data_IF_547380001103
#
_entry.id   IF_547380001103
#
_cell.length_a   1.000
_cell.length_b   1.000
_cell.length_c   1.000
_cell.angle_alpha   90.00
_cell.angle_beta   90.00
_cell.angle_gamma   90.00
#
_symmetry.space_group_name_H-M   'P 1'
#
loop_
_entity.id
_entity.type
_entity.pdbx_description
1 polymer ?
#
# COMPACT_ATOMS: atom_id res chain seq x y z
N UNK A 1 86.47 2.55 -12.28
CA UNK A 1 85.12 2.65 -11.86
C UNK A 1 83.88 3.67 -12.45
N UNK A 2 83.02 2.88 -12.82
CA UNK A 2 81.87 3.29 -13.36
C UNK A 2 80.96 1.85 -13.53
N UNK A 3 79.93 1.67 -13.30
CA UNK A 3 78.72 0.97 -13.96
C UNK A 3 78.04 0.59 -12.63
N UNK A 4 76.92 1.15 -11.64
CA UNK A 4 76.17 0.52 -10.94
C UNK A 4 74.63 1.48 -10.71
N UNK A 5 74.39 2.56 -11.79
CA UNK A 5 73.38 3.29 -11.68
C UNK A 5 71.93 3.31 -12.56
N UNK A 6 72.53 1.96 -13.40
CA UNK A 6 71.58 1.82 -14.79
C UNK A 6 70.03 0.33 -14.45
N UNK A 7 70.77 -0.11 -13.72
CA UNK A 7 70.26 -1.39 -13.01
C UNK A 7 68.85 -1.03 -12.21
N UNK A 8 69.13 0.18 -11.33
CA UNK A 8 67.74 -0.24 -10.59
C UNK A 8 66.55 0.97 -11.28
N UNK A 9 66.83 1.69 -12.43
CA UNK A 9 65.56 2.24 -12.70
C UNK A 9 64.87 1.39 -14.37
N UNK A 10 65.16 -0.06 -14.42
CA UNK A 10 65.00 -0.94 -15.14
C UNK A 10 63.88 -1.52 -14.72
N UNK A 11 64.16 -1.90 -12.93
CA UNK A 11 63.59 -3.00 -12.46
C UNK A 11 62.16 -2.24 -11.89
N UNK A 12 62.09 -0.82 -11.46
CA UNK A 12 61.19 0.16 -11.02
C UNK A 12 59.92 0.01 -12.36
N UNK A 13 60.57 0.39 -13.67
CA UNK A 13 59.43 0.51 -14.53
C UNK A 13 58.77 -0.84 -15.27
N UNK A 14 59.43 -2.35 -14.93
CA UNK A 14 58.93 -3.57 -15.00
C UNK A 14 57.56 -3.95 -14.05
N UNK A 15 58.13 -3.38 -12.50
CA UNK A 15 56.72 -3.39 -12.00
C UNK A 15 56.01 -2.94 -12.03
N UNK A 16 56.03 -1.28 -12.48
CA UNK A 16 54.91 -0.30 -12.97
C UNK A 16 53.86 -0.92 -13.82
N UNK A 17 54.89 -1.83 -14.80
CA UNK A 17 53.91 -2.10 -15.94
C UNK A 17 52.96 -3.68 -15.79
N UNK A 18 53.50 -4.38 -14.31
CA UNK A 18 52.83 -5.45 -14.01
C UNK A 18 51.97 -5.01 -13.55
N UNK A 19 51.46 -3.94 -12.67
CA UNK A 19 50.30 -3.54 -11.96
C UNK A 19 49.22 -3.24 -12.48
N UNK A 20 49.42 -2.51 -14.38
CA UNK A 20 48.20 -2.13 -15.01
C UNK A 20 48.18 -3.19 -16.11
N UNK A 21 48.62 -4.47 -16.05
CA UNK A 21 47.90 -5.88 -16.66
C UNK A 21 47.66 -6.56 -15.90
N UNK A 22 47.14 -6.44 -14.55
CA UNK A 22 46.82 -6.86 -14.04
C UNK A 22 45.44 -6.38 -13.71
N UNK A 23 44.68 -4.96 -13.85
CA UNK A 23 43.85 -4.32 -13.86
C UNK A 23 42.70 -4.29 -14.80
N UNK A 24 43.40 -4.67 -16.22
CA UNK A 24 42.80 -4.61 -17.11
C UNK A 24 41.98 -5.80 -17.53
N UNK A 25 42.58 -6.85 -16.86
CA UNK A 25 41.90 -8.27 -17.07
C UNK A 25 40.40 -8.37 -16.10
N UNK A 26 40.55 -7.61 -14.97
CA UNK A 26 39.46 -7.66 -14.55
C UNK A 26 38.22 -6.57 -14.90
N UNK A 27 38.39 -5.95 -15.56
CA UNK A 27 37.20 -5.07 -16.23
C UNK A 27 36.20 -5.75 -16.72
N UNK A 28 36.07 -6.47 -17.38
CA UNK A 28 35.20 -6.97 -18.40
C UNK A 28 34.35 -8.00 -17.58
N UNK A 29 35.04 -8.77 -16.11
CA UNK A 29 34.06 -9.81 -15.63
C UNK A 29 33.81 -8.34 -14.22
N UNK A 30 34.03 -7.13 -13.86
CA UNK A 30 33.06 -6.29 -13.37
C UNK A 30 31.78 -5.88 -14.11
N UNK A 31 32.62 -5.29 -15.39
CA UNK A 31 30.87 -4.75 -16.31
C UNK A 31 30.04 -5.74 -16.41
N UNK A 32 30.07 -6.96 -16.34
CA UNK A 32 29.87 -8.54 -16.95
C UNK A 32 28.22 -8.08 -15.88
N UNK A 33 29.36 -8.08 -14.09
CA UNK A 33 28.56 -8.53 -13.02
C UNK A 33 27.49 -7.14 -12.71
N UNK A 34 28.26 -6.16 -13.15
CA UNK A 34 27.04 -4.75 -13.05
C UNK A 34 25.50 -5.25 -14.29
N UNK A 35 26.35 -5.57 -15.37
CA UNK A 35 24.90 -5.88 -16.37
C UNK A 35 24.22 -6.60 -15.73
N UNK A 36 24.56 -8.20 -15.02
CA UNK A 36 23.86 -9.27 -14.57
C UNK A 36 22.94 -8.89 -13.73
N UNK A 37 23.24 -7.33 -12.48
CA UNK A 37 22.82 -7.02 -11.51
C UNK A 37 21.35 -5.84 -12.02
N UNK A 38 21.78 -5.50 -13.15
CA UNK A 38 20.73 -4.43 -13.63
C UNK A 38 19.68 -5.42 -14.68
N UNK A 39 19.66 -6.34 -15.22
CA UNK A 39 19.06 -7.39 -15.54
C UNK A 39 18.09 -8.02 -14.99
N UNK A 40 18.92 -8.07 -13.71
CA UNK A 40 18.07 -8.52 -12.24
C UNK A 40 17.08 -8.28 -11.72
N UNK A 41 17.43 -6.47 -11.55
CA UNK A 41 16.38 -5.38 -11.43
C UNK A 41 15.48 -5.73 -12.56
N UNK A 42 15.83 -5.12 -13.47
CA UNK A 42 14.70 -5.01 -14.25
C UNK A 42 13.86 -5.78 -14.78
N UNK A 43 14.32 -7.72 -14.01
CA UNK A 43 13.42 -8.54 -13.98
C UNK A 43 12.08 -8.61 -13.28
N UNK A 44 12.60 -7.60 -11.90
CA UNK A 44 11.86 -7.90 -11.01
C UNK A 44 10.62 -6.98 -11.49
N UNK A 45 10.62 -6.73 -12.73
CA UNK A 45 9.44 -5.53 -13.65
C UNK A 45 9.33 -4.26 -12.89
N UNK A 46 8.37 -3.21 -13.63
CA UNK A 46 7.25 -2.18 -13.31
C UNK A 46 6.11 -2.50 -12.10
N UNK A 47 6.18 -3.25 -11.14
CA UNK A 47 5.45 -4.34 -10.56
C UNK A 47 6.36 -3.69 -8.75
N UNK A 48 7.75 -3.81 -9.24
CA UNK A 48 8.45 -3.49 -7.59
C UNK A 48 8.32 -2.85 -6.82
N UNK A 49 8.24 -1.48 -7.83
CA UNK A 49 8.30 -0.11 -7.27
C UNK A 49 6.97 0.24 -6.49
N UNK A 50 6.11 -0.42 -6.93
CA UNK A 50 4.47 -0.50 -5.98
C UNK A 50 4.51 -1.36 -4.59
N UNK A 51 4.92 -2.96 -4.89
CA UNK A 51 5.08 -3.61 -4.01
C UNK A 51 5.98 -3.90 -3.17
N UNK A 52 6.98 -3.31 -3.35
CA UNK A 52 8.69 -3.67 -2.38
C UNK A 52 9.31 -2.15 -2.82
N UNK A 53 9.04 -1.00 -2.66
CA UNK A 53 9.85 0.05 -2.87
C UNK A 53 11.28 0.30 -2.54
N UNK A 54 11.12 -0.67 -1.01
CA UNK A 54 12.62 -0.38 -0.03
C UNK A 54 13.10 -1.23 -0.30
N UNK A 55 12.79 -2.39 -0.96
CA UNK A 55 14.03 -3.30 -1.21
C UNK A 55 14.14 -2.62 -2.53
N UNK A 56 13.45 -2.51 -3.68
CA UNK A 56 14.00 -2.07 -4.51
C UNK A 56 15.10 -0.83 -4.69
N UNK A 57 14.68 0.49 -3.82
CA UNK A 57 15.34 1.51 -3.37
C UNK A 57 17.21 0.86 -3.14
N UNK A 58 16.99 0.21 -2.27
CA UNK A 58 18.10 -0.44 -1.39
C UNK A 58 19.31 -0.98 -2.22
N UNK A 59 18.83 -1.69 -3.29
CA UNK A 59 19.48 -2.75 -4.33
C UNK A 59 20.04 -1.91 -5.27
N UNK A 60 19.01 -0.59 -5.87
CA UNK A 60 19.48 0.46 -6.78
C UNK A 60 20.29 1.57 -6.06
N UNK A 61 20.58 1.59 -4.77
CA UNK A 61 21.55 2.43 -4.34
C UNK A 61 22.59 1.75 -3.59
N UNK A 62 22.91 0.28 -3.71
CA UNK A 62 24.10 -0.42 -3.55
C UNK A 62 24.45 -0.68 -5.00
N UNK A 63 23.48 -0.54 -6.59
CA UNK A 63 24.52 -0.94 -7.71
C UNK A 63 24.70 0.77 -7.91
N UNK A 64 24.80 1.76 -7.61
CA UNK A 64 25.17 2.74 -7.58
C UNK A 64 26.28 2.90 -7.24
N UNK A 65 26.30 2.82 -5.88
CA UNK A 65 27.67 2.13 -5.26
C UNK A 65 28.42 1.39 -6.03
N UNK A 66 27.85 0.45 -6.49
CA UNK A 66 28.77 -0.54 -7.47
C UNK A 66 29.25 0.15 -8.46
N UNK A 67 28.58 1.26 -9.42
CA UNK A 67 28.85 2.01 -10.32
C UNK A 67 29.83 2.92 -9.92
N UNK A 68 29.98 3.60 -9.17
CA UNK A 68 31.04 4.20 -8.35
C UNK A 68 32.34 3.76 -8.04
N UNK A 69 32.36 2.41 -7.86
CA UNK A 69 34.03 1.77 -7.74
C UNK A 69 34.07 1.62 -9.30
N UNK A 70 33.37 1.14 -9.70
CA UNK A 70 34.23 0.46 -11.42
C UNK A 70 34.28 1.81 -12.32
N UNK A 71 33.88 3.15 -12.07
CA UNK A 71 34.31 4.56 -12.14
C UNK A 71 35.89 4.60 -11.58
N UNK A 72 35.85 4.59 -10.32
CA UNK A 72 37.27 4.61 -9.87
C UNK A 72 38.11 3.42 -10.05
N UNK A 73 37.88 2.18 -11.02
CA UNK A 73 38.56 1.37 -11.62
C UNK A 73 38.99 0.04 -10.11
N UNK A 74 38.15 0.76 -9.45
CA UNK A 74 38.31 -0.22 -8.07
C UNK A 74 37.14 -1.87 -9.04
N UNK A 75 37.92 -2.40 -10.13
CA UNK A 75 37.32 -3.67 -10.47
C UNK A 75 37.11 -4.70 -9.27
N UNK A 76 38.32 -4.80 -8.50
CA UNK A 76 38.62 -6.28 -7.67
C UNK A 76 37.09 -5.45 -6.77
N UNK A 77 36.62 -4.38 -5.90
CA UNK A 77 36.11 -4.69 -4.89
C UNK A 77 34.45 -4.35 -5.47
N UNK A 78 34.28 -4.17 -7.03
CA UNK A 78 33.20 -4.81 -7.77
C UNK A 78 32.92 -6.36 -7.60
N UNK A 79 34.09 -6.61 -8.67
CA UNK A 79 34.02 -8.56 -8.48
C UNK A 79 34.06 -9.15 -7.23
N UNK A 80 34.59 -8.42 -6.11
CA UNK A 80 33.74 -9.15 -4.53
C UNK A 80 32.75 -8.81 -4.04
N UNK A 81 31.64 -7.53 -3.78
CA UNK A 81 30.49 -7.15 -3.86
C UNK A 81 29.08 -7.58 -4.70
N UNK A 82 29.62 -7.78 -5.97
CA UNK A 82 28.72 -8.33 -7.04
C UNK A 82 27.48 -9.45 -6.53
N UNK A 83 27.96 -10.58 -6.10
CA UNK A 83 27.65 -11.59 -5.74
C UNK A 83 26.36 -11.75 -4.87
N UNK A 84 26.84 -10.93 -3.95
CA UNK A 84 25.51 -10.36 -3.06
C UNK A 84 24.95 -10.06 -3.20
N UNK A 85 24.63 -8.65 -3.92
CA UNK A 85 23.97 -7.96 -4.44
C UNK A 85 22.75 -8.26 -5.93
N UNK A 86 23.65 -9.04 -6.76
CA UNK A 86 22.87 -10.26 -7.53
C UNK A 86 21.80 -10.96 -6.91
N UNK A 87 22.36 -11.66 -6.17
CA UNK A 87 21.37 -12.34 -5.23
C UNK A 87 20.82 -12.03 -4.54
N UNK A 88 20.57 -10.41 -4.61
CA UNK A 88 19.69 -9.83 -3.38
C UNK A 88 18.66 -8.97 -4.69
N UNK A 89 19.01 -8.69 -5.69
CA UNK A 89 18.47 -8.44 -7.24
C UNK A 89 17.48 -9.21 -7.54
N UNK A 90 18.19 -10.85 -7.95
CA UNK A 90 17.23 -11.90 -8.18
C UNK A 90 15.97 -12.01 -7.40
N UNK A 91 16.44 -11.95 -5.94
CA UNK A 91 15.03 -12.15 -4.98
C UNK A 91 13.98 -10.69 -5.10
N UNK A 92 14.45 -9.81 -5.68
CA UNK A 92 13.08 -8.55 -6.29
C UNK A 92 12.06 -9.75 -7.04
N UNK A 93 11.97 -9.89 -7.78
CA UNK A 93 11.02 -10.45 -8.73
C UNK A 93 10.13 -11.67 -7.78
N UNK A 94 10.40 -12.15 -7.24
CA UNK A 94 9.94 -13.09 -6.00
C UNK A 94 9.09 -12.51 -5.23
N UNK A 95 10.25 -11.67 -4.42
CA UNK A 95 9.37 -10.63 -3.23
C UNK A 95 8.34 -9.97 -4.17
N UNK A 96 8.75 -9.63 -5.16
CA UNK A 96 7.61 -8.63 -6.23
C UNK A 96 6.20 -9.41 -5.90
N UNK A 97 6.27 -10.75 -6.53
CA UNK A 97 5.04 -11.87 -6.93
C UNK A 97 4.07 -12.06 -5.74
N UNK A 98 4.74 -12.04 -4.29
CA UNK A 98 4.58 -12.88 -3.29
C UNK A 98 3.61 -11.50 -2.47
N UNK A 99 4.02 -10.01 -2.51
CA UNK A 99 3.69 -8.99 -2.10
C UNK A 99 2.86 -9.01 -3.02
N UNK A 100 2.56 -8.79 -4.36
CA UNK A 100 0.78 -8.51 -5.37
C UNK A 100 0.10 -9.35 -4.81
N UNK A 101 0.52 -10.61 -4.78
CA UNK A 101 -0.19 -12.01 -4.20
C UNK A 101 -1.36 -11.55 -2.78
N UNK A 102 -0.24 -11.35 -1.70
CA UNK A 102 -0.65 -10.68 -0.46
C UNK A 102 -1.42 -9.72 -0.77
N UNK A 103 -1.45 -8.43 -1.23
CA UNK A 103 -2.28 -7.38 -1.48
C UNK A 103 -3.59 -7.59 -2.23
N UNK A 104 -3.42 -8.78 -2.96
CA UNK A 104 -4.55 -9.10 -3.75
C UNK A 104 -5.53 -9.88 -2.80
N UNK A 105 -4.86 -10.64 -1.87
CA UNK A 105 -5.73 -11.50 -1.39
C UNK A 105 -6.57 -10.31 -0.19
N UNK A 106 -5.54 -9.62 0.30
CA UNK A 106 -6.01 -8.87 1.53
C UNK A 106 -7.35 -7.82 0.88
N UNK A 107 -7.21 -7.33 -0.18
CA UNK A 107 -8.22 -6.74 -0.93
C UNK A 107 -9.76 -7.32 -1.22
N UNK A 108 -9.19 -9.02 -1.71
CA UNK A 108 -10.37 -9.88 -1.84
C UNK A 108 -10.82 -9.93 -0.40
N UNK A 109 -10.51 -10.36 1.34
CA UNK A 109 -10.81 -10.30 2.50
C UNK A 109 -11.69 -9.46 2.50
N UNK A 110 -11.24 -8.14 2.47
CA UNK A 110 -11.85 -7.11 2.46
C UNK A 110 -12.89 -6.63 1.71
N UNK A 111 -12.94 -6.98 0.73
CA UNK A 111 -14.47 -6.79 -0.07
C UNK A 111 -15.28 -8.05 0.65
N UNK A 112 -14.83 -9.25 0.97
CA UNK A 112 -15.81 -10.49 1.41
C UNK A 112 -16.53 -9.78 2.86
N UNK A 113 -15.42 -9.51 3.62
CA UNK A 113 -15.82 -8.28 5.39
C UNK A 113 -16.88 -7.39 4.59
N UNK A 114 -16.66 -6.69 3.84
CA UNK A 114 -17.66 -5.41 3.73
C UNK A 114 -18.98 -5.91 2.88
N UNK A 115 -19.06 -7.10 2.36
CA UNK A 115 -20.44 -7.74 1.74
C UNK A 115 -20.70 -8.19 2.75
N UNK A 116 -20.46 -9.09 3.89
CA UNK A 116 -21.10 -9.46 4.89
C UNK A 116 -21.60 -8.44 5.89
N UNK A 117 -20.76 -7.23 6.47
CA UNK A 117 -21.55 -6.26 6.68
C UNK A 117 -22.75 -5.52 6.18
N UNK A 118 -22.58 -5.30 5.06
CA UNK A 118 -23.64 -4.95 4.14
C UNK A 118 -24.59 -6.10 4.36
N UNK A 119 -24.63 -7.32 4.36
CA UNK A 119 -25.89 -7.92 4.40
C UNK A 119 -26.46 -7.81 5.88
N UNK A 120 -25.50 -7.45 6.83
CA UNK A 120 -26.52 -7.64 8.40
C UNK A 120 -26.77 -6.56 8.27
N UNK A 121 -26.43 -5.18 7.63
CA UNK A 121 -27.02 -3.42 7.60
C UNK A 121 -28.42 -3.43 6.80
N UNK A 122 -28.43 -4.56 5.60
CA UNK A 122 -28.86 -4.26 4.98
C UNK A 122 -30.41 -5.32 5.65
N UNK A 123 -29.90 -6.07 6.08
CA UNK A 123 -31.37 -6.56 6.91
C UNK A 123 -32.11 -5.92 8.06
N UNK A 124 -31.40 -4.82 8.97
CA UNK A 124 -31.70 -4.48 10.01
C UNK A 124 -32.12 -3.17 9.94
N UNK A 125 -31.53 -2.16 8.65
CA UNK A 125 -31.67 -0.68 8.94
C UNK A 125 -32.86 -0.17 8.42
N UNK A 126 -33.81 -0.86 7.38
CA UNK A 126 -34.98 -0.57 6.99
C UNK A 126 -36.17 -0.73 8.17
N UNK A 127 -36.07 -1.75 8.95
CA UNK A 127 -37.02 -1.70 9.72
C UNK A 127 -36.70 -1.01 11.01
N UNK A 128 -35.67 -0.58 11.23
CA UNK A 128 -35.49 0.45 12.69
C UNK A 128 -36.04 2.21 12.06
N UNK A 129 -35.42 2.18 10.79
CA UNK A 129 -35.90 3.24 10.17
C UNK A 129 -37.39 3.12 9.99
N UNK A 130 -37.91 2.07 9.73
CA UNK A 130 -39.48 2.25 9.64
C UNK A 130 -39.87 2.47 10.93
N UNK A 131 -39.48 2.13 12.18
CA UNK A 131 -39.88 2.01 13.22
C UNK A 131 -39.68 3.24 13.91
N UNK A 132 -38.54 4.23 13.57
CA UNK A 132 -38.64 5.43 13.92
C UNK A 132 -39.63 6.11 13.44
N UNK A 133 -39.90 6.07 11.86
CA UNK A 133 -40.72 7.03 10.84
C UNK A 133 -42.10 6.71 11.94
N UNK A 134 -42.89 5.49 11.92
CA UNK A 134 -44.04 5.01 13.06
C UNK A 134 -43.72 5.70 14.14
N UNK A 135 -42.84 6.48 14.86
CA UNK A 135 -43.01 6.81 16.13
C UNK A 135 -42.83 8.21 15.97
N UNK A 136 -42.07 8.75 15.14
CA UNK A 136 -42.16 10.50 14.77
C UNK A 136 -43.92 10.19 14.37
N UNK A 137 -44.17 9.57 13.50
CA UNK A 137 -46.07 9.97 12.78
C UNK A 137 -46.64 10.52 13.88
N UNK A 138 -46.54 9.10 15.12
CA UNK A 138 -47.54 9.43 16.21
C UNK A 138 -47.20 10.36 17.17
N UNK A 139 -45.89 10.76 17.11
CA UNK A 139 -45.44 11.80 17.63
C UNK A 139 -45.72 13.29 17.30
N UNK A 140 -45.97 13.44 16.12
CA UNK A 140 -46.19 14.70 14.88
C UNK A 140 -48.20 15.05 14.98
N UNK A 141 -48.90 14.00 15.56
CA UNK A 141 -50.07 13.82 15.65
C UNK A 141 -50.75 14.34 17.22
N UNK A 142 -49.67 14.15 17.70
CA UNK A 142 -49.68 14.56 19.56
C UNK A 142 -49.86 15.73 19.85
N UNK A 143 -50.22 16.26 20.38
CA UNK A 143 -51.33 17.51 21.13
C UNK A 143 -49.95 18.19 21.74
N UNK A 144 -48.85 17.19 22.71
CA UNK A 144 -47.74 17.64 23.65
C UNK A 144 -47.00 16.27 23.19
N UNK A 145 -45.45 16.85 23.54
CA UNK A 145 -44.51 15.63 23.38
C UNK A 145 -44.56 14.95 24.77
N UNK A 146 -43.61 14.01 24.53
CA UNK A 146 -43.31 13.55 26.15
C UNK A 146 -42.45 14.31 27.03
N UNK A 147 -42.39 14.09 28.12
CA UNK A 147 -41.56 15.00 29.17
C UNK A 147 -40.33 14.85 28.88
N UNK A 148 -39.48 13.93 28.35
CA UNK A 148 -38.21 13.79 28.44
C UNK A 148 -38.14 14.32 26.96
N UNK A 149 -38.75 15.23 26.13
CA UNK A 149 -38.44 14.94 24.20
C UNK A 149 -38.56 16.49 24.56
N UNK A 150 -37.78 17.30 24.04
CA UNK A 150 -38.58 18.87 23.25
C UNK A 150 -38.32 19.11 22.21
N UNK A 151 -39.01 19.90 21.79
CA UNK A 151 -39.28 20.44 20.27
C UNK A 151 -38.01 20.52 19.59
N UNK A 152 -37.06 21.21 19.70
CA UNK A 152 -35.36 21.12 18.95
C UNK A 152 -35.19 19.97 18.77
N UNK A 153 -34.84 18.88 20.06
CA UNK A 153 -34.62 17.03 19.31
C UNK A 153 -35.56 16.67 18.20
N UNK A 154 -37.10 16.56 18.75
CA UNK A 154 -38.19 16.14 17.64
C UNK A 154 -37.56 16.56 16.53
N UNK A 155 -37.25 18.17 16.32
CA UNK A 155 -37.52 18.39 14.60
C UNK A 155 -35.60 18.04 14.45
N UNK A 156 -34.77 17.79 15.13
CA UNK A 156 -33.74 17.35 14.52
C UNK A 156 -33.97 15.68 14.32
N UNK A 157 -34.74 14.91 15.24
CA UNK A 157 -35.02 13.33 15.25
C UNK A 157 -35.71 13.14 13.32
N UNK A 158 -36.44 14.28 12.98
CA UNK A 158 -37.24 14.40 12.06
C UNK A 158 -36.30 14.76 10.71
N UNK A 159 -35.21 15.48 10.71
CA UNK A 159 -34.22 15.97 9.75
C UNK A 159 -33.26 15.18 9.91
N UNK A 160 -32.73 14.25 10.82
CA UNK A 160 -31.90 13.16 10.82
C UNK A 160 -32.65 11.49 10.12
N UNK A 161 -34.19 11.61 10.13
CA UNK A 161 -34.80 10.52 9.56
C UNK A 161 -34.90 10.64 8.27
N UNK A 162 -34.86 12.07 7.66
CA UNK A 162 -34.96 12.35 6.52
C UNK A 162 -33.40 12.32 5.70
N UNK A 163 -32.95 12.64 6.34
CA UNK A 163 -31.68 12.53 5.87
C UNK A 163 -30.89 10.56 5.80
N UNK A 164 -31.65 9.87 6.61
CA UNK A 164 -30.73 8.50 6.93
C UNK A 164 -31.97 7.94 5.88
N UNK A 165 -33.44 8.61 5.43
CA UNK A 165 -33.73 7.92 4.20
C UNK A 165 -32.87 7.85 2.59
N UNK A 166 -32.32 9.18 2.49
CA UNK A 166 -31.41 9.92 1.37
C UNK A 166 -30.45 9.21 1.53
N UNK A 167 -29.79 8.88 2.50
CA UNK A 167 -28.72 7.99 2.82
C UNK A 167 -29.29 6.42 2.25
N UNK A 168 -29.85 5.69 3.16
CA UNK A 168 -30.02 3.93 2.32
C UNK A 168 -30.72 4.32 0.69
N UNK A 169 -31.45 5.49 0.12
CA UNK A 169 -31.45 5.43 -1.36
C UNK A 169 -29.73 5.17 -1.71
N UNK A 170 -29.05 6.35 -1.69
CA UNK A 170 -27.61 5.77 -2.24
C UNK A 170 -27.03 4.90 -1.54
N UNK A 171 -26.77 4.08 -0.50
CA UNK A 171 -26.24 3.02 0.06
C UNK A 171 -26.75 1.94 -1.34
N UNK A 172 -28.71 1.41 -1.39
CA UNK A 172 -29.30 1.00 -2.25
C UNK A 172 -28.30 0.98 -3.72
N UNK A 173 -28.38 1.91 -4.27
CA UNK A 173 -28.37 2.77 -5.41
C UNK A 173 -26.95 1.66 -5.53
N UNK A 174 -25.38 2.68 -4.59
CA UNK A 174 -24.19 1.87 -4.90
C UNK A 174 -23.98 0.32 -4.73
N UNK A 175 -25.10 -0.62 -3.90
CA UNK A 175 -24.89 -1.80 -3.85
C UNK A 175 -25.37 -1.83 -5.78
N UNK A 176 -26.29 -1.37 -6.16
CA UNK A 176 -26.68 -2.18 -7.08
C UNK A 176 -25.71 -2.29 -8.39
N UNK A 177 -24.86 -0.65 -8.05
CA UNK A 177 -23.87 -0.82 -8.40
C UNK A 177 -22.58 -1.23 -8.86
N UNK A 178 -22.57 -2.44 -8.00
CA UNK A 178 -21.50 -3.10 -7.31
C UNK A 178 -20.37 -2.24 -6.80
N UNK A 179 -20.77 -1.06 -6.32
CA UNK A 179 -19.86 -0.67 -5.17
C UNK A 179 -20.32 -0.86 -3.81
N UNK A 180 -19.34 -2.30 -3.27
CA UNK A 180 -19.88 -2.49 -1.76
C UNK A 180 -18.94 -1.14 -0.85
N UNK A 181 -18.07 -0.84 -1.46
CA UNK A 181 -17.50 0.01 0.02
C UNK A 181 -18.40 1.45 0.12
N UNK A 182 -18.61 2.03 -1.14
CA UNK A 182 -19.62 3.48 -1.27
C UNK A 182 -20.95 2.63 -0.19
N UNK A 183 -21.90 1.37 -1.02
CA UNK A 183 -23.24 0.77 0.03
C UNK A 183 -22.60 0.84 1.73
N UNK A 184 -21.67 0.16 1.96
CA UNK A 184 -21.75 0.14 3.44
C UNK A 184 -21.18 1.59 3.50
N UNK A 185 -20.63 2.22 3.33
CA UNK A 185 -20.09 3.73 4.13
C UNK A 185 -21.35 4.38 4.00
N UNK A 186 -22.66 4.58 3.29
CA UNK A 186 -23.66 4.59 3.46
C UNK A 186 -24.64 4.21 4.22
N UNK A 187 -24.62 2.78 4.44
CA UNK A 187 -25.35 2.11 5.52
C UNK A 187 -24.93 2.32 6.32
N UNK A 188 -23.62 2.79 7.08
CA UNK A 188 -23.26 3.19 8.88
C UNK A 188 -23.42 4.23 8.96
N UNK A 189 -23.50 5.07 7.98
CA UNK A 189 -24.13 6.71 8.49
C UNK A 189 -25.93 6.13 8.66
N UNK A 190 -26.39 5.54 7.80
CA UNK A 190 -27.87 5.58 7.95
C UNK A 190 -27.88 5.12 9.60
N UNK A 191 -27.44 3.90 9.90
CA UNK A 191 -26.80 3.61 11.28
C UNK A 191 -26.45 4.51 12.42
N UNK A 192 -26.12 5.02 11.95
CA UNK A 192 -25.79 6.10 12.90
C UNK A 192 -26.77 6.76 13.42
N UNK A 193 -27.64 7.66 12.41
CA UNK A 193 -28.63 8.54 12.36
C UNK A 193 -29.70 7.72 13.20
N UNK A 194 -29.99 5.98 12.53
CA UNK A 194 -31.41 6.11 13.39
C UNK A 194 -31.03 5.77 14.54
N UNK A 195 -29.96 4.68 15.30
CA UNK A 195 -29.26 4.89 16.64
C UNK A 195 -29.83 6.31 17.65
N UNK A 196 -29.19 7.34 16.69
CA UNK A 196 -29.43 8.78 17.69
C UNK A 196 -30.84 9.10 17.83
N UNK A 197 -31.57 8.73 16.29
CA UNK A 197 -33.11 9.08 16.46
C UNK A 197 -34.07 8.01 17.26
N UNK A 198 -33.49 6.75 17.84
CA UNK A 198 -33.64 5.65 18.72
C UNK A 198 -34.13 6.76 20.38
N UNK A 199 -32.74 6.62 20.43
CA UNK A 199 -31.91 7.29 21.79
C UNK A 199 -32.98 8.22 22.10
N UNK A 200 -33.14 9.25 21.22
CA UNK A 200 -33.27 10.66 21.32
C UNK A 200 -35.15 10.31 21.77
N UNK A 201 -35.59 9.34 21.00
CA UNK A 201 -37.40 9.10 20.93
C UNK A 201 -37.42 8.11 22.31
N UNK A 202 -36.56 7.96 23.03
CA UNK A 202 -36.25 6.64 24.23
C UNK A 202 -36.70 5.32 23.67
N UNK A 203 -36.14 5.04 22.59
CA UNK A 203 -37.13 3.80 21.81
C UNK A 203 -35.41 2.59 21.92
N UNK A 204 -35.73 1.66 22.51
CA UNK A 204 -34.39 0.47 22.53
C UNK A 204 -34.45 -0.12 20.99
N UNK A 205 -33.54 -0.57 20.94
CA UNK A 205 -32.79 -1.60 19.79
C UNK A 205 -33.63 -2.55 19.92
N UNK A 206 -34.54 -3.40 19.66
CA UNK A 206 -34.67 -4.70 19.47
C UNK A 206 -34.07 -5.54 18.86
#
# INVERSE_FOLDING_TARGET
MKSRSTFTGFLSMVFAALLLAGCANQMEPAKKAIADIEAAISAAGPDASQYVPDQLGTVTQQLGDLKAKFDQKDYKGVIAAAPALLTQAQALAGATASAKEAAEAAKAAALEALGAEWTTLSAALPAQVAAIESRVNILSKSKKLPANLDQATFDSVKAGLADAKTLWDEATAAQASGNVEAAVTAARQVKEKADAAMAALGMTAG
#
